data_IF_460268329526
#
_entry.id   IF_460268329526
#
_cell.length_a   1.000
_cell.length_b   1.000
_cell.length_c   1.000
_cell.angle_alpha   90.00
_cell.angle_beta   90.00
_cell.angle_gamma   90.00
#
_symmetry.space_group_name_H-M   'P 1'
#
loop_
_entity.id
_entity.type
_entity.pdbx_description
1 polymer ?
#
# COMPACT_ATOMS: atom_id res chain seq x y z
N UNK A 1 -5.98 1.08 6.22
CA UNK A 1 -5.43 0.89 5.12
C UNK A 1 -6.39 -0.42 4.63
N UNK A 2 -6.58 -1.42 5.21
CA UNK A 2 -6.50 -2.88 4.53
C UNK A 2 -8.01 -3.78 3.98
N UNK A 3 -8.98 -2.69 4.33
CA UNK A 3 -9.60 -3.04 3.28
C UNK A 3 -9.68 -4.16 2.27
N UNK A 4 -9.37 -3.49 1.22
CA UNK A 4 -9.54 -4.28 0.14
C UNK A 4 -8.60 -5.60 0.06
N UNK A 5 -7.34 -5.97 1.06
CA UNK A 5 -6.83 -6.89 1.51
C UNK A 5 -7.96 -7.93 1.85
N UNK A 6 -8.12 -8.22 2.92
CA UNK A 6 -9.39 -8.55 3.33
C UNK A 6 -10.29 -8.84 2.33
N UNK A 7 -11.20 -7.98 1.50
CA UNK A 7 -12.20 -8.26 0.73
C UNK A 7 -11.57 -9.66 -0.19
N UNK A 8 -10.39 -9.49 -1.14
CA UNK A 8 -10.13 -10.09 -1.79
C UNK A 8 -9.15 -11.45 -1.49
N UNK A 9 -8.61 -11.29 0.01
CA UNK A 9 -8.25 -12.50 0.59
C UNK A 9 -9.30 -13.61 0.95
N UNK A 10 -10.43 -13.07 1.31
CA UNK A 10 -11.76 -13.60 1.80
C UNK A 10 -12.63 -14.20 0.28
N UNK A 11 -12.27 -13.42 -0.84
CA UNK A 11 -12.56 -14.37 -1.83
C UNK A 11 -11.42 -15.30 -2.92
N UNK A 12 -10.66 -15.23 -2.25
CA UNK A 12 -9.12 -16.10 -2.42
C UNK A 12 -8.80 -15.75 -3.73
N UNK A 13 -8.79 -14.40 -4.35
CA UNK A 13 -7.96 -13.65 -4.82
C UNK A 13 -6.57 -13.06 -4.77
N UNK A 14 -5.43 -13.68 -5.57
CA UNK A 14 -4.17 -13.23 -5.43
C UNK A 14 -4.32 -12.06 -6.70
N UNK A 15 -3.48 -11.34 -5.64
CA UNK A 15 -3.12 -9.67 -6.29
C UNK A 15 -1.70 -9.33 -5.64
N UNK A 16 -0.56 -8.83 -6.65
CA UNK A 16 0.53 -8.60 -5.83
C UNK A 16 0.63 -7.28 -4.77
N UNK A 17 0.05 -6.51 -5.25
CA UNK A 17 -0.46 -5.08 -3.74
C UNK A 17 -1.23 -5.55 -3.35
N UNK A 18 -2.39 -6.32 -3.46
CA UNK A 18 -3.72 -5.84 -2.76
C UNK A 18 -3.78 -7.37 -1.79
N UNK A 19 -2.91 -8.59 -1.98
CA UNK A 19 -3.13 -9.74 -1.26
C UNK A 19 -1.43 -9.89 -1.12
N UNK A 20 -0.71 -9.50 -1.36
CA UNK A 20 0.99 -9.42 -1.14
C UNK A 20 1.33 -8.49 -0.26
N UNK A 21 1.41 -7.43 -0.88
CA UNK A 21 2.11 -6.31 -0.07
C UNK A 21 1.10 -5.63 1.00
N UNK A 22 0.14 -5.12 1.02
CA UNK A 22 -1.16 -5.08 1.94
C UNK A 22 -1.18 -6.49 2.59
N UNK A 23 -0.78 -7.59 2.49
CA UNK A 23 -0.91 -8.83 2.88
C UNK A 23 0.09 -8.73 4.08
N UNK A 24 1.18 -8.31 3.59
CA UNK A 24 2.35 -8.37 4.76
C UNK A 24 2.45 -7.34 5.82
N UNK A 25 1.91 -5.99 4.90
CA UNK A 25 1.67 -4.94 5.88
C UNK A 25 0.95 -5.17 7.04
N UNK A 26 -0.30 -5.89 6.83
CA UNK A 26 -1.13 -6.17 7.74
C UNK A 26 -1.06 -6.84 8.83
N UNK A 27 0.65 -7.71 8.93
CA UNK A 27 0.64 -8.74 9.90
C UNK A 27 1.61 -8.16 11.14
N UNK A 28 2.20 -6.75 10.30
CA UNK A 28 2.73 -5.67 10.97
C UNK A 28 2.42 -4.47 11.51
N UNK A 29 1.07 -4.61 11.08
CA UNK A 29 -0.01 -3.18 11.62
C UNK A 29 -1.08 -3.71 11.24
N UNK A 30 -1.97 -3.44 12.16
CA UNK A 30 -3.67 -3.31 12.10
C UNK A 30 -4.25 -2.05 11.45
N UNK A 31 -3.53 -1.16 12.43
CA UNK A 31 -3.87 0.29 11.47
C UNK A 31 -2.76 1.20 10.64
N UNK A 32 -2.49 1.79 9.73
CA UNK A 32 -1.79 2.62 9.69
C UNK A 32 -2.86 3.86 9.01
N UNK A 33 -2.39 5.02 9.97
CA UNK A 33 -3.26 6.43 9.61
C UNK A 33 -1.88 7.07 9.63
N UNK A 34 -2.17 8.43 9.25
CA UNK A 34 -1.28 9.27 8.55
C UNK A 34 -0.16 10.11 10.66
N UNK A 35 -1.24 9.22 10.95
CA UNK A 35 -1.14 10.49 12.52
C UNK A 35 -0.99 9.05 13.70
N UNK A 36 -0.94 7.70 13.45
CA UNK A 36 -1.30 6.43 14.40
C UNK A 36 -0.95 5.57 13.75
N UNK A 37 0.52 4.73 13.75
CA UNK A 37 0.14 3.35 14.30
C UNK A 37 -0.18 2.59 14.60
N UNK A 38 -0.93 1.49 14.64
CA UNK A 38 -1.43 0.17 15.57
C UNK A 38 -0.87 -0.59 15.12
N UNK A 39 -0.30 -1.47 16.08
CA UNK A 39 0.29 -2.98 15.88
C UNK A 39 -0.79 -4.11 16.28
N UNK A 40 -0.61 -5.14 15.73
CA UNK A 40 -1.63 -6.57 16.09
C UNK A 40 -1.58 -6.84 17.66
N UNK A 41 -0.53 -6.59 18.78
CA UNK A 41 -0.91 -5.95 19.84
C UNK A 41 -1.05 -5.12 20.77
N UNK A 42 -1.84 -4.04 20.07
CA UNK A 42 -2.71 -3.23 19.88
C UNK A 42 -1.62 -1.62 20.94
N UNK A 43 -0.42 -2.00 20.22
CA UNK A 43 0.74 -0.74 20.51
C UNK A 43 0.86 0.21 19.94
N UNK A 44 0.81 1.71 20.26
CA UNK A 44 0.22 2.49 19.48
C UNK A 44 1.28 3.42 19.68
N UNK A 45 1.78 4.04 18.20
CA UNK A 45 2.88 4.80 17.82
C UNK A 45 2.20 6.11 17.35
N UNK A 46 1.93 7.35 17.90
CA UNK A 46 1.75 8.46 17.34
C UNK A 46 2.54 9.39 16.93
N UNK A 47 1.79 10.01 16.20
CA UNK A 47 2.80 11.55 15.07
C UNK A 47 4.24 10.70 14.23
N UNK A 48 4.37 9.49 14.63
CA UNK A 48 4.71 8.28 13.83
C UNK A 48 5.67 9.12 12.21
N UNK A 49 4.40 10.07 11.76
CA UNK A 49 4.81 10.37 10.43
C UNK A 49 5.97 11.90 10.56
N UNK A 50 6.28 12.28 11.47
CA UNK A 50 7.43 13.34 11.29
C UNK A 50 8.37 12.91 12.55
N UNK A 51 8.30 11.47 12.62
CA UNK A 51 9.84 10.85 13.44
C UNK A 51 10.69 10.84 12.40
N UNK A 52 12.05 11.07 12.57
CA UNK A 52 13.04 10.42 11.90
C UNK A 52 13.59 9.82 11.22
N UNK A 53 13.47 8.43 11.61
CA UNK A 53 13.44 7.00 11.73
C UNK A 53 11.97 6.53 11.74
N UNK A 54 11.62 5.53 10.93
CA UNK A 54 10.16 4.88 10.57
C UNK A 54 10.73 3.46 10.11
N UNK A 55 9.45 2.38 10.58
CA UNK A 55 9.55 1.05 10.30
C UNK A 55 9.88 1.18 8.44
N UNK A 56 11.04 0.45 7.81
CA UNK A 56 10.70 0.55 6.46
C UNK A 56 9.83 -0.03 5.86
N UNK A 57 9.04 -0.84 5.94
CA UNK A 57 7.54 -1.36 5.43
C UNK A 57 6.81 -0.26 5.69
N UNK A 58 6.54 0.72 6.59
CA UNK A 58 5.83 1.93 6.86
C UNK A 58 6.72 3.46 5.48
N UNK A 59 7.72 3.12 5.13
CA UNK A 59 8.16 4.35 4.22
C UNK A 59 8.27 3.38 3.08
N UNK A 60 8.15 2.31 3.12
CA UNK A 60 8.35 1.42 1.39
C UNK A 60 7.20 1.67 0.85
N UNK A 61 5.53 1.47 1.77
CA UNK A 61 4.47 1.89 2.05
C UNK A 61 3.84 3.10 1.22
N UNK A 62 4.46 4.35 1.84
CA UNK A 62 4.66 5.64 1.43
C UNK A 62 5.06 6.18 0.27
N UNK A 63 6.04 5.41 -0.41
CA UNK A 63 7.10 5.73 -1.35
C UNK A 63 5.87 5.20 -2.33
N UNK A 64 5.26 3.89 -1.89
CA UNK A 64 4.52 3.34 -3.52
C UNK A 64 3.24 4.07 -3.84
N UNK A 65 2.62 4.41 -2.30
CA UNK A 65 1.34 5.42 -2.66
C UNK A 65 1.79 6.69 -3.06
N UNK A 66 3.08 7.00 -2.91
CA UNK A 66 2.96 8.35 -3.86
C UNK A 66 3.42 8.43 -5.37
N UNK A 67 4.39 7.05 -5.55
CA UNK A 67 4.69 6.33 -7.09
C UNK A 67 3.20 6.40 -7.69
N UNK A 68 2.47 5.60 -7.45
CA UNK A 68 1.38 5.86 -8.06
C UNK A 68 0.10 6.69 -8.08
N UNK A 69 0.43 7.31 -7.14
CA UNK A 69 -0.57 8.64 -7.30
C UNK A 69 -0.21 9.80 -7.75
N UNK A 70 1.75 10.23 -7.38
CA UNK A 70 2.08 11.46 -7.90
C UNK A 70 3.47 11.11 -8.78
N UNK A 71 3.66 9.98 -8.71
CA UNK A 71 5.23 9.06 -9.21
C UNK A 71 4.90 8.82 -11.13
N UNK A 72 5.99 8.46 -11.19
CA UNK A 72 5.70 8.36 -12.75
C UNK A 72 5.66 6.38 -12.66
N UNK A 73 4.88 5.79 -11.99
CA UNK A 73 4.70 4.62 -11.65
C UNK A 73 5.66 3.56 -11.64
N UNK A 74 6.59 3.87 -11.57
CA UNK A 74 7.81 2.69 -11.25
C UNK A 74 7.32 1.63 -10.90
N UNK A 75 6.43 1.31 -9.82
CA UNK A 75 6.44 0.25 -9.17
C UNK A 75 4.84 -0.48 -9.49
N UNK A 76 4.35 0.54 -11.12
CA UNK A 76 3.19 -0.25 -11.40
C UNK A 76 3.51 -2.05 -12.50
N UNK A 77 4.27 -2.03 -12.83
CA UNK A 77 4.63 -3.35 -13.24
C UNK A 77 4.67 -4.71 -12.29
N UNK A 78 5.13 -4.05 -11.31
CA UNK A 78 5.46 -5.10 -10.29
C UNK A 78 4.45 -5.52 -9.64
N UNK A 79 3.43 -4.14 -9.00
CA UNK A 79 2.66 -4.17 -8.13
C UNK A 79 0.81 -4.27 -8.58
N UNK A 80 0.53 -3.78 -9.72
CA UNK A 80 -0.49 -3.31 -10.92
C UNK A 80 0.07 -3.65 -11.73
N UNK A 81 0.54 -4.80 -12.42
CA UNK A 81 0.99 -5.03 -14.21
C UNK A 81 -0.73 -5.19 -15.10
N UNK A 82 -1.74 -5.15 -14.30
CA UNK A 82 -2.93 -4.76 -15.09
C UNK A 82 -2.95 -3.00 -15.90
N UNK A 83 -2.14 -2.15 -14.81
CA UNK A 83 -2.26 -0.95 -15.39
C UNK A 83 -1.10 -0.78 -16.61
N UNK A 84 0.25 -2.04 -16.84
CA UNK A 84 1.03 -1.62 -17.57
C UNK A 84 0.47 -1.59 -19.07
N UNK A 85 0.08 -2.52 -19.13
CA UNK A 85 -0.32 -2.88 -21.19
C UNK A 85 -1.71 -1.75 -21.13
N UNK A 86 -1.84 -1.43 -20.67
CA UNK A 86 -3.38 0.32 -21.02
C UNK A 86 -2.55 1.30 -21.37
N UNK A 87 -1.42 0.64 -22.49
CA UNK A 87 -1.25 2.75 -23.50
C UNK A 87 -3.15 2.84 -23.29
N UNK A 88 -2.62 4.37 -23.23
CA UNK A 88 -3.51 5.50 -23.55
C UNK A 88 -4.48 5.47 -24.93
N UNK A 89 -5.67 4.27 -24.33
CA UNK A 89 -6.89 4.79 -25.75
C UNK A 89 -7.40 5.56 -25.06
N UNK A 90 -7.14 6.63 -24.52
CA UNK A 90 -8.22 7.79 -23.85
C UNK A 90 -6.99 9.14 -23.53
N UNK A 91 -7.13 9.93 -25.16
CA UNK A 91 -6.71 11.48 -24.55
C UNK A 91 -6.81 11.74 -25.92
N UNK A 92 -8.13 11.93 -26.67
CA UNK A 92 -8.42 12.99 -28.24
C UNK A 92 -9.70 13.65 -27.51
N UNK A 93 -9.29 14.97 -26.88
CA UNK A 93 -10.00 15.58 -27.16
C UNK A 93 -9.41 17.01 -27.14
#
# INVERSE_FOLDING_TARGET
AFLPYHILKTAGISHPYYTGFLGQMSERYRVVDRNLLLTPAGEATPDWARQKEIDPAIRDFRLLQYDMMFGKRHAAPDFFPETVDKVVAAHTS
#
